data_IF_293935110823
#
_entry.id   IF_293935110823
#
_cell.length_a   1.000
_cell.length_b   1.000
_cell.length_c   1.000
_cell.angle_alpha   90.00
_cell.angle_beta   90.00
_cell.angle_gamma   90.00
#
_symmetry.space_group_name_H-M   'P 1'
#
loop_
_entity.id
_entity.type
_entity.pdbx_description
1 polymer ?
#
# COMPACT_ATOMS: atom_id res chain seq x y z
N UNK A 1 27.00 0.84 -63.49
CA UNK A 1 26.84 0.38 -62.33
C UNK A 1 26.45 1.61 -61.40
N UNK A 2 25.72 1.04 -60.27
CA UNK A 2 24.82 1.44 -59.40
C UNK A 2 25.05 2.74 -58.99
N UNK A 3 24.22 4.17 -59.03
CA UNK A 3 24.58 4.89 -58.01
C UNK A 3 23.67 4.54 -56.53
N UNK A 4 24.42 4.75 -55.53
CA UNK A 4 23.74 4.71 -54.28
C UNK A 4 23.58 6.18 -53.99
N UNK A 5 22.44 6.62 -53.27
CA UNK A 5 21.84 7.30 -52.26
C UNK A 5 21.40 6.66 -50.88
N UNK A 6 22.15 7.45 -50.66
CA UNK A 6 22.28 7.54 -48.67
C UNK A 6 21.70 8.45 -48.64
N UNK A 7 20.03 8.16 -47.92
CA UNK A 7 19.29 8.89 -47.34
C UNK A 7 19.38 9.34 -45.99
N UNK A 8 19.90 10.49 -45.35
CA UNK A 8 20.38 10.48 -43.70
C UNK A 8 18.64 11.32 -43.17
N UNK A 9 18.24 10.41 -42.87
CA UNK A 9 16.95 11.07 -41.49
C UNK A 9 17.74 11.22 -40.75
N UNK A 10 18.14 12.76 -40.45
CA UNK A 10 18.50 13.68 -39.60
C UNK A 10 16.93 12.83 -38.41
N UNK A 11 17.24 12.24 -37.63
CA UNK A 11 16.15 12.28 -36.49
C UNK A 11 16.59 13.61 -35.33
N UNK A 12 15.59 14.40 -35.22
CA UNK A 12 15.30 15.51 -34.42
C UNK A 12 15.04 15.04 -33.70
N UNK A 13 15.99 14.85 -32.39
CA UNK A 13 15.25 14.47 -30.98
C UNK A 13 15.03 16.09 -30.69
N UNK A 14 13.66 16.52 -30.80
CA UNK A 14 12.90 17.42 -30.02
C UNK A 14 13.19 17.16 -28.49
N UNK A 15 13.78 17.95 -28.08
CA UNK A 15 13.45 17.50 -26.19
C UNK A 15 11.96 17.37 -26.07
N UNK A 16 10.77 16.77 -25.55
CA UNK A 16 9.82 17.34 -25.42
C UNK A 16 9.67 17.90 -23.85
N UNK A 17 10.35 19.94 -24.08
CA UNK A 17 9.73 20.06 -22.95
C UNK A 17 8.34 19.52 -22.32
N UNK A 18 8.07 18.67 -21.23
CA UNK A 18 7.42 18.38 -20.26
C UNK A 18 6.77 19.87 -19.98
N UNK A 19 5.65 20.36 -20.55
CA UNK A 19 5.30 21.33 -20.01
C UNK A 19 4.54 21.02 -19.04
N UNK A 20 5.54 21.35 -17.36
CA UNK A 20 4.85 21.65 -16.28
C UNK A 20 2.61 21.91 -16.41
N UNK A 21 2.00 21.25 -16.17
CA UNK A 21 0.74 21.50 -15.96
C UNK A 21 0.68 22.22 -15.06
N UNK A 22 0.55 23.51 -15.14
CA UNK A 22 0.18 24.42 -13.88
C UNK A 22 -0.99 24.00 -13.06
N UNK A 23 -0.81 23.43 -11.71
CA UNK A 23 -2.11 22.67 -10.78
C UNK A 23 -2.76 24.13 -10.13
N UNK A 24 -3.94 24.55 -10.20
CA UNK A 24 -4.40 25.70 -10.27
C UNK A 24 -5.82 25.31 -9.23
N UNK A 25 -6.29 26.00 -8.29
CA UNK A 25 -7.53 25.97 -7.77
C UNK A 25 -7.75 24.10 -7.13
N UNK A 26 -6.75 24.05 -6.02
CA UNK A 26 -7.01 23.01 -5.36
C UNK A 26 -7.51 23.44 -3.30
N UNK A 27 -7.98 22.21 -3.28
CA UNK A 27 -8.81 22.52 -1.99
C UNK A 27 -7.58 22.36 -0.71
N UNK A 28 -6.42 21.06 -1.09
CA UNK A 28 -5.43 21.42 -0.08
C UNK A 28 -4.30 21.25 -0.41
N UNK A 29 -3.24 21.40 0.39
CA UNK A 29 -1.68 21.09 0.14
C UNK A 29 -0.83 20.82 1.26
N UNK A 30 -0.38 19.62 1.46
CA UNK A 30 0.51 19.12 2.57
C UNK A 30 1.60 20.07 2.68
N UNK A 31 2.35 19.97 3.57
CA UNK A 31 3.75 20.32 4.06
C UNK A 31 4.36 18.62 2.94
N UNK A 32 5.71 19.09 2.56
CA UNK A 32 6.78 18.94 1.87
C UNK A 32 7.16 17.30 2.55
N UNK A 33 7.08 16.23 2.54
CA UNK A 33 7.64 15.11 2.72
C UNK A 33 7.82 14.07 1.79
N UNK A 34 9.26 13.62 2.42
CA UNK A 34 9.74 12.38 1.19
C UNK A 34 10.17 13.49 -0.26
N UNK A 35 10.18 14.50 0.06
CA UNK A 35 10.73 15.56 -1.64
C UNK A 35 9.45 15.44 -1.86
N UNK A 36 8.23 15.35 -2.05
CA UNK A 36 6.66 15.96 -2.68
C UNK A 36 5.57 16.51 -1.61
N UNK A 37 4.74 16.80 -1.96
CA UNK A 37 4.02 17.09 -1.29
C UNK A 37 2.43 16.77 -2.19
N UNK A 38 1.34 16.11 -1.15
CA UNK A 38 0.33 15.73 -1.20
C UNK A 38 -0.49 17.06 -1.51
N UNK A 39 -1.52 17.06 -2.84
CA UNK A 39 -2.53 18.02 -3.38
C UNK A 39 -4.09 17.37 -3.51
N UNK A 40 -4.90 18.43 -2.82
CA UNK A 40 -6.34 17.68 -2.79
C UNK A 40 -6.88 18.63 -3.94
N UNK A 41 -8.21 17.81 -4.54
CA UNK A 41 -8.88 18.61 -5.37
C UNK A 41 -10.08 18.03 -5.86
N UNK A 42 -11.14 18.25 -5.54
CA UNK A 42 -13.00 17.10 -6.29
C UNK A 42 -12.69 16.51 -5.26
N UNK A 43 -11.87 16.32 -3.99
CA UNK A 43 -11.70 14.81 -2.95
C UNK A 43 -11.27 13.94 -3.48
N UNK A 44 -10.16 14.01 -4.72
CA UNK A 44 -9.13 13.50 -5.08
C UNK A 44 -7.83 14.15 -5.00
N UNK A 45 -6.61 13.02 -4.42
CA UNK A 45 -5.94 13.40 -4.29
C UNK A 45 -4.39 13.15 -4.97
N UNK A 46 -3.12 14.14 -5.95
CA UNK A 46 -2.12 13.96 -6.19
C UNK A 46 -0.95 14.44 -6.13
N UNK A 47 0.35 13.89 -6.24
CA UNK A 47 1.47 14.17 -5.75
C UNK A 47 2.22 15.53 -6.37
N UNK A 48 3.32 16.33 -5.98
CA UNK A 48 3.37 17.56 -6.33
C UNK A 48 4.69 17.44 -6.20
N UNK A 49 6.32 17.27 -7.08
CA UNK A 49 7.55 18.00 -6.61
C UNK A 49 7.73 19.03 -5.96
N UNK A 50 9.31 19.40 -5.37
CA UNK A 50 9.43 20.66 -5.07
C UNK A 50 9.60 21.83 -5.68
N UNK A 51 9.58 21.53 -7.34
CA UNK A 51 9.22 22.27 -8.77
C UNK A 51 7.86 22.53 -9.03
N UNK A 52 6.94 21.69 -8.32
CA UNK A 52 5.46 22.12 -8.29
C UNK A 52 4.93 21.77 -9.74
N UNK A 53 5.51 20.20 -10.42
CA UNK A 53 5.47 19.62 -11.28
C UNK A 53 4.75 18.36 -10.68
N UNK A 54 3.35 17.94 -11.15
CA UNK A 54 2.49 16.52 -10.67
C UNK A 54 3.40 16.03 -11.22
N UNK A 55 3.72 14.80 -9.82
CA UNK A 55 4.43 13.50 -10.45
C UNK A 55 3.73 12.38 -10.58
N UNK A 56 2.39 12.73 -9.56
CA UNK A 56 1.19 11.56 -9.46
C UNK A 56 -0.18 12.14 -9.87
N UNK A 57 -0.80 11.70 -10.66
CA UNK A 57 -2.37 12.10 -10.96
C UNK A 57 -3.06 12.07 -10.06
N UNK A 58 -4.30 13.02 -10.30
CA UNK A 58 -5.15 13.07 -9.28
C UNK A 58 -5.67 11.23 -9.19
N UNK A 59 -5.69 10.92 -8.06
CA UNK A 59 -6.40 9.54 -7.90
C UNK A 59 -7.30 9.41 -6.45
N UNK A 60 -8.41 8.48 -5.97
CA UNK A 60 -9.65 8.33 -5.01
C UNK A 60 -8.94 7.33 -4.12
N UNK A 61 -7.90 6.50 -4.91
CA UNK A 61 -7.73 5.04 -3.74
C UNK A 61 -6.58 5.13 -3.07
N UNK A 62 -5.93 6.49 -2.45
CA UNK A 62 -4.94 6.85 -1.54
C UNK A 62 -4.96 6.70 -0.38
N UNK A 63 -4.34 5.97 0.46
CA UNK A 63 -4.81 5.85 1.83
C UNK A 63 -4.65 7.43 2.49
N UNK A 64 -5.01 7.55 3.77
CA UNK A 64 -4.85 8.61 4.31
C UNK A 64 -4.21 8.70 5.38
N UNK A 65 -3.24 9.22 5.58
CA UNK A 65 -2.47 9.33 7.41
C UNK A 65 -2.87 9.90 8.17
N UNK A 66 -2.91 10.05 9.53
CA UNK A 66 -3.06 11.24 10.12
C UNK A 66 -2.25 11.48 10.73
N UNK A 67 -1.61 13.00 10.82
CA UNK A 67 -0.45 13.74 11.26
C UNK A 67 -1.20 14.94 11.97
N UNK A 68 -0.44 15.18 12.74
CA UNK A 68 -0.31 17.03 13.50
C UNK A 68 -1.14 18.03 13.19
N UNK A 69 -0.63 18.18 11.89
CA UNK A 69 -0.70 19.38 11.17
C UNK A 69 -1.92 18.85 9.90
N UNK A 70 -2.20 17.68 9.76
CA UNK A 70 -3.64 17.38 8.99
C UNK A 70 -3.47 15.97 8.14
N UNK A 71 -4.41 15.43 7.46
CA UNK A 71 -4.91 14.41 7.47
C UNK A 71 -4.78 14.08 5.76
N UNK A 72 -3.37 13.82 5.34
CA UNK A 72 -2.99 13.67 3.81
C UNK A 72 -2.09 12.19 3.68
N UNK A 73 -2.33 12.14 2.25
CA UNK A 73 -1.32 10.63 2.17
C UNK A 73 -0.13 10.92 1.98
N UNK A 74 0.82 9.85 1.94
CA UNK A 74 2.27 10.34 1.90
C UNK A 74 2.99 9.11 1.81
N UNK A 75 4.24 9.22 1.20
CA UNK A 75 5.32 8.21 1.00
C UNK A 75 6.14 8.13 2.57
N UNK A 76 6.47 6.94 2.62
CA UNK A 76 7.32 6.27 3.77
C UNK A 76 8.53 5.20 2.79
N UNK A 77 8.94 5.42 3.00
CA UNK A 77 10.41 4.36 1.98
C UNK A 77 9.59 4.35 0.96
N UNK A 78 9.40 5.03 0.42
CA UNK A 78 9.44 5.44 -1.25
C UNK A 78 7.93 4.57 -1.45
N UNK A 79 7.00 4.32 -0.60
CA UNK A 79 5.68 3.66 -0.60
C UNK A 79 4.81 4.62 -0.03
N UNK A 80 3.58 4.58 -0.83
CA UNK A 80 2.39 5.19 -0.71
C UNK A 80 1.13 3.99 -0.18
N UNK A 81 0.55 4.03 0.75
CA UNK A 81 -0.79 2.87 0.63
C UNK A 81 -1.69 3.89 0.06
N UNK A 82 -2.16 2.52 -0.92
CA UNK A 82 -3.49 2.37 -1.38
C UNK A 82 -4.46 1.39 -0.78
N UNK A 83 -5.74 1.72 -0.70
CA UNK A 83 -7.19 1.64 -0.67
C UNK A 83 -8.10 1.02 -1.76
N UNK A 84 -8.40 -0.23 -1.36
CA UNK A 84 -9.77 -0.88 -2.50
C UNK A 84 -10.29 -1.67 -2.20
N UNK A 85 -12.05 -1.03 -1.97
CA UNK A 85 -12.94 -1.95 -1.87
C UNK A 85 -13.56 -3.20 -2.28
N UNK A 86 -13.21 -4.16 -2.00
CA UNK A 86 -14.42 -5.39 -3.02
C UNK A 86 -14.84 -5.71 -1.55
N UNK A 87 -16.43 -6.32 -2.76
CA UNK A 87 -17.73 -6.86 -1.58
C UNK A 87 -17.96 -5.78 -0.33
N UNK A 88 -17.30 -4.67 -0.03
CA UNK A 88 -17.30 -3.76 0.95
C UNK A 88 -16.47 -3.99 2.10
N UNK A 89 -15.33 -4.77 1.83
CA UNK A 89 -14.24 -5.34 2.74
C UNK A 89 -13.15 -4.26 1.89
N UNK A 90 -12.26 -3.51 2.51
CA UNK A 90 -11.06 -2.69 2.48
C UNK A 90 -9.69 -3.51 2.38
N UNK A 91 -9.19 -3.75 1.55
CA UNK A 91 -7.54 -3.84 1.29
C UNK A 91 -7.11 -2.61 0.91
N UNK A 92 -5.60 -3.00 1.61
CA UNK A 92 -4.42 -2.20 1.48
C UNK A 92 -3.76 -2.88 0.43
N UNK A 93 -2.95 -2.14 -0.30
CA UNK A 93 -1.60 -1.95 -1.42
C UNK A 93 -0.55 -0.40 -1.31
N UNK A 94 0.06 -1.25 -2.23
CA UNK A 94 0.86 0.45 -2.30
C UNK A 94 1.54 0.77 -3.59
N UNK A 95 1.71 1.92 -3.65
CA UNK A 95 2.01 2.58 -5.07
C UNK A 95 3.55 2.94 -4.62
N UNK A 96 4.70 3.11 -5.93
CA UNK A 96 6.09 3.83 -5.80
C UNK A 96 5.58 5.15 -6.50
N UNK A 97 6.59 6.08 -5.74
CA UNK A 97 6.61 7.40 -6.78
C UNK A 97 6.44 7.92 -7.83
N UNK A 98 6.61 7.06 -8.53
CA UNK A 98 5.81 7.01 -9.95
C UNK A 98 4.41 6.88 -9.88
N UNK A 99 3.61 6.43 -8.94
CA UNK A 99 1.99 6.32 -9.36
C UNK A 99 1.83 4.35 -9.73
N UNK A 100 2.53 4.00 -9.77
CA UNK A 100 2.84 2.46 -10.54
C UNK A 100 2.20 1.85 -8.66
N UNK A 101 1.32 0.51 -9.49
CA UNK A 101 0.88 -0.15 -7.98
C UNK A 101 2.03 -1.02 -8.10
N UNK A 102 2.64 -1.21 -6.98
CA UNK A 102 3.51 -2.33 -6.40
C UNK A 102 3.10 -3.25 -5.98
N UNK A 103 2.50 -3.30 -4.84
CA UNK A 103 1.68 -4.06 -4.16
C UNK A 103 0.27 -4.21 -4.33
N UNK A 104 -0.39 -4.86 -4.93
CA UNK A 104 -1.64 -4.96 -5.19
C UNK A 104 -2.59 -4.96 -3.73
N UNK A 105 -3.67 -4.56 -3.66
CA UNK A 105 -4.51 -4.38 -2.49
C UNK A 105 -5.33 -5.86 -1.78
N UNK A 106 -4.37 -6.05 -1.36
CA UNK A 106 -4.78 -7.39 -0.87
C UNK A 106 -4.61 -7.84 1.13
N UNK A 107 -4.18 -6.71 1.53
CA UNK A 107 -3.64 -7.14 2.67
C UNK A 107 -5.08 -6.51 3.72
N UNK A 108 -5.56 -7.04 4.86
CA UNK A 108 -7.07 -6.31 5.51
C UNK A 108 -6.77 -4.78 6.03
N UNK A 109 -5.24 -4.71 6.52
CA UNK A 109 -4.56 -3.51 7.14
C UNK A 109 -2.97 -3.46 6.80
N UNK A 110 -2.23 -2.54 7.41
CA UNK A 110 -1.01 -2.30 7.05
C UNK A 110 -0.61 -1.09 7.45
N UNK A 111 0.38 -1.19 8.47
CA UNK A 111 1.11 -0.37 9.01
C UNK A 111 1.98 0.84 7.35
N UNK A 112 2.72 1.86 7.35
CA UNK A 112 3.38 2.80 6.85
C UNK A 112 5.00 1.52 6.97
N UNK A 113 5.05 1.43 5.84
CA UNK A 113 6.83 0.99 5.59
C UNK A 113 7.82 2.01 6.46
N UNK A 114 8.48 0.99 7.17
CA UNK A 114 10.11 1.76 7.93
C UNK A 114 10.99 0.98 7.53
N UNK A 115 12.42 1.78 7.17
CA UNK A 115 13.75 0.73 6.82
C UNK A 115 13.31 -0.70 6.21
N UNK A 116 12.27 -0.32 5.08
CA UNK A 116 12.00 -1.37 3.85
C UNK A 116 10.98 -2.20 4.07
N UNK A 117 10.43 -2.30 5.37
CA UNK A 117 9.72 -3.09 6.19
C UNK A 117 8.21 -2.39 6.76
N UNK A 118 7.03 -3.23 6.44
CA UNK A 118 5.67 -3.04 7.29
C UNK A 118 5.46 -4.30 7.71
N UNK A 119 4.11 -4.14 8.84
CA UNK A 119 3.63 -4.87 9.43
C UNK A 119 2.02 -4.58 8.32
N UNK A 120 1.73 -5.75 7.84
CA UNK A 120 0.28 -6.17 7.53
C UNK A 120 -0.61 -7.54 8.02
N UNK A 121 -2.11 -7.43 7.78
CA UNK A 121 -3.10 -8.22 7.81
C UNK A 121 -3.42 -8.81 6.64
N UNK A 122 -2.64 -10.52 6.79
CA UNK A 122 -2.52 -11.67 5.62
C UNK A 122 -3.56 -12.16 5.72
N UNK A 123 -4.67 -12.02 5.00
CA UNK A 123 -6.27 -13.24 4.66
C UNK A 123 -5.35 -14.72 4.17
N UNK A 124 -6.02 -15.62 5.21
CA UNK A 124 -5.69 -17.18 4.54
C UNK A 124 -7.39 -17.59 4.73
N UNK A 125 -7.52 -18.23 3.78
CA UNK A 125 -8.71 -18.99 3.02
C UNK A 125 -8.31 -20.91 3.85
N UNK A 126 -8.95 -21.34 4.59
CA UNK A 126 -8.56 -23.05 4.69
C UNK A 126 -9.94 -23.64 4.72
N UNK A 127 -9.56 -24.15 3.50
CA UNK A 127 -10.82 -25.40 3.56
C UNK A 127 -10.96 -26.51 4.55
N UNK A 128 -12.21 -26.33 5.18
CA UNK A 128 -12.11 -27.33 6.63
C UNK A 128 -12.80 -28.86 6.34
N UNK A 129 -13.85 -28.51 4.77
CA UNK A 129 -14.55 -29.84 5.10
C UNK A 129 -15.01 -29.65 3.95
N UNK A 130 -16.41 -30.38 3.12
CA UNK A 130 -17.02 -30.37 2.15
C UNK A 130 -18.36 -30.75 2.28
N UNK A 131 -19.45 -29.98 2.20
CA UNK A 131 -20.47 -30.34 2.11
C UNK A 131 -20.93 -31.29 1.30
N UNK A 132 -20.96 -32.28 1.12
CA UNK A 132 -21.28 -33.46 -0.12
C UNK A 132 -23.02 -33.04 -0.23
N UNK A 133 -23.48 -33.19 -0.14
CA UNK A 133 -25.39 -32.58 0.32
C UNK A 133 -25.15 -31.20 -0.61
N UNK A 134 -24.72 -30.10 -0.34
CA UNK A 134 -24.64 -29.30 -1.06
C UNK A 134 -23.62 -29.08 -2.50
N UNK A 135 -22.49 -30.04 -2.80
CA UNK A 135 -21.58 -29.59 -3.24
C UNK A 135 -20.65 -28.55 -3.18
N UNK A 136 -20.54 -27.74 -1.75
CA UNK A 136 -19.78 -26.64 -1.14
C UNK A 136 -18.45 -26.74 -0.42
N UNK A 137 -17.67 -25.84 -0.30
CA UNK A 137 -16.99 -26.20 0.66
C UNK A 137 -17.37 -25.19 1.79
N UNK A 138 -17.02 -25.92 3.01
CA UNK A 138 -16.99 -24.98 4.48
C UNK A 138 -15.38 -24.70 4.69
N UNK A 139 -15.62 -23.22 4.69
CA UNK A 139 -14.24 -22.51 5.10
C UNK A 139 -13.95 -21.98 6.30
N UNK A 140 -12.86 -21.62 6.53
CA UNK A 140 -12.44 -20.64 7.52
C UNK A 140 -11.47 -19.77 7.28
N UNK A 141 -11.58 -17.88 7.56
CA UNK A 141 -10.76 -18.04 7.55
C UNK A 141 -10.10 -17.16 8.66
N UNK A 142 -8.80 -17.07 8.49
CA UNK A 142 -7.86 -16.32 9.53
C UNK A 142 -7.00 -15.17 8.84
N UNK A 143 -7.13 -14.03 9.89
CA UNK A 143 -5.58 -13.28 9.29
C UNK A 143 -4.41 -13.66 10.05
N UNK A 144 -3.13 -12.57 9.47
CA UNK A 144 -2.19 -12.97 10.32
C UNK A 144 -1.37 -12.03 9.96
N UNK A 145 -0.62 -11.40 11.49
CA UNK A 145 0.38 -10.27 11.31
C UNK A 145 1.06 -10.37 11.00
N UNK A 146 1.80 -9.97 9.21
CA UNK A 146 3.32 -10.73 9.25
C UNK A 146 4.11 -9.35 8.77
N UNK A 147 5.16 -9.32 8.30
CA UNK A 147 6.22 -8.26 7.89
C UNK A 147 6.26 -8.47 6.56
N UNK A 148 6.23 -7.94 6.01
CA UNK A 148 6.11 -7.28 3.90
C UNK A 148 7.33 -6.82 4.09
N UNK A 149 8.54 -7.00 2.65
CA UNK A 149 9.04 -6.09 2.17
C UNK A 149 8.47 -5.18 1.47
N UNK A 150 9.46 -4.11 0.56
CA UNK A 150 9.02 -3.26 -0.31
C UNK A 150 8.50 -3.75 -1.68
N UNK A 151 8.51 -5.00 -1.66
CA UNK A 151 7.82 -5.90 -3.14
C UNK A 151 6.89 -6.62 -2.83
N UNK A 152 6.30 -6.16 -1.37
CA UNK A 152 5.11 -7.27 -0.84
C UNK A 152 5.17 -8.75 -0.05
N UNK A 153 6.47 -9.34 -0.41
CA UNK A 153 6.74 -10.44 -0.13
C UNK A 153 6.43 -10.67 1.34
N UNK A 154 6.31 -12.07 2.09
CA UNK A 154 5.87 -12.04 3.27
C UNK A 154 7.30 -12.83 4.07
N UNK A 155 8.07 -11.73 4.29
CA UNK A 155 9.12 -12.44 5.15
C UNK A 155 9.34 -13.02 6.62
N UNK A 156 8.22 -12.10 7.15
CA UNK A 156 8.05 -13.50 8.45
C UNK A 156 6.39 -13.38 9.25
N UNK A 157 6.04 -13.89 10.02
CA UNK A 157 4.91 -14.08 10.57
C UNK A 157 5.24 -13.97 12.39
N UNK A 158 4.70 -12.65 12.70
CA UNK A 158 4.30 -12.19 14.29
C UNK A 158 3.28 -13.20 14.80
N UNK A 159 2.49 -13.91 14.55
CA UNK A 159 1.28 -14.55 15.51
C UNK A 159 0.77 -15.87 14.20
N UNK A 160 1.76 -16.78 14.83
CA UNK A 160 1.67 -18.02 14.47
C UNK A 160 0.27 -18.43 14.49
N UNK A 161 -0.54 -18.38 15.48
CA UNK A 161 -2.10 -19.33 15.44
C UNK A 161 -3.10 -18.05 14.99
N UNK A 162 -2.90 -16.54 13.98
CA UNK A 162 -3.64 -15.83 13.46
C UNK A 162 -5.12 -16.15 14.19
N UNK A 163 -6.13 -15.12 13.53
CA UNK A 163 -6.96 -14.56 14.20
C UNK A 163 -8.15 -14.76 13.46
N UNK A 164 -9.23 -15.81 14.23
CA UNK A 164 -10.66 -15.89 13.02
C UNK A 164 -11.41 -14.56 12.76
N UNK A 165 -11.49 -14.71 11.32
CA UNK A 165 -12.27 -13.62 10.70
C UNK A 165 -13.67 -14.60 9.51
N UNK A 166 -14.63 -13.48 9.42
CA UNK A 166 -15.60 -13.80 8.63
C UNK A 166 -15.27 -12.65 7.21
N UNK A 167 -15.35 -13.24 6.44
CA UNK A 167 -15.66 -12.30 5.21
C UNK A 167 -15.99 -11.94 4.63
N UNK A 168 -17.17 -10.90 4.87
CA UNK A 168 -18.19 -10.65 4.89
C UNK A 168 -18.74 -8.91 5.41
N UNK A 169 -18.94 -7.73 4.77
CA UNK A 169 -18.90 -6.99 5.40
C UNK A 169 -20.19 -6.66 6.32
N UNK A 170 -20.83 -7.38 6.67
CA UNK A 170 -21.64 -7.35 7.44
C UNK A 170 -21.01 -7.73 8.91
N UNK A 171 -19.98 -8.57 9.31
CA UNK A 171 -19.79 -8.90 10.21
C UNK A 171 -18.34 -7.90 10.25
N UNK A 172 -17.84 -7.60 9.07
CA UNK A 172 -16.49 -7.50 9.31
C UNK A 172 -16.53 -5.17 8.97
N UNK A 173 -17.36 -4.79 9.76
CA UNK A 173 -17.62 -3.92 9.70
C UNK A 173 -16.51 -2.51 9.56
N UNK A 174 -15.87 -2.99 10.72
CA UNK A 174 -14.28 -1.94 11.05
C UNK A 174 -13.17 -2.94 10.35
N UNK A 175 -12.13 -2.23 9.87
CA UNK A 175 -10.49 -2.51 9.82
C UNK A 175 -10.10 -3.11 11.06
N UNK A 176 -9.58 -4.00 11.06
CA UNK A 176 -8.85 -4.85 12.24
C UNK A 176 -7.83 -4.57 12.25
N UNK A 177 -7.23 -3.97 13.67
CA UNK A 177 -5.67 -3.16 13.79
C UNK A 177 -5.19 -4.19 13.90
N UNK A 178 -3.48 -3.76 13.89
CA UNK A 178 -2.29 -4.55 13.85
C UNK A 178 -1.87 -4.47 15.34
N UNK A 179 -1.90 -5.10 15.95
CA UNK A 179 -1.77 -5.01 17.55
C UNK A 179 -0.35 -5.02 17.23
N UNK A 180 0.56 -5.33 16.73
CA UNK A 180 2.05 -6.51 16.95
C UNK A 180 2.73 -4.27 16.59
N UNK A 181 3.94 -3.78 17.32
CA UNK A 181 4.64 -3.01 17.57
C UNK A 181 6.29 -3.42 17.21
N UNK A 182 6.45 -2.54 15.83
CA UNK A 182 7.55 -2.82 15.58
C UNK A 182 8.71 -1.71 16.94
N UNK A 183 9.76 -2.21 17.81
CA UNK A 183 10.67 -1.74 18.66
C UNK A 183 11.97 -1.31 17.81
N UNK A 184 12.69 -1.95 16.87
CA UNK A 184 13.58 -1.56 16.40
C UNK A 184 13.51 -2.80 15.10
N UNK A 185 14.65 -2.49 14.37
CA UNK A 185 14.98 -2.60 13.14
C UNK A 185 14.66 -4.65 12.94
N UNK A 186 14.87 -5.41 14.27
CA UNK A 186 14.58 -6.70 14.09
C UNK A 186 14.32 -7.06 15.48
N UNK A 187 13.57 -5.94 16.00
CA UNK A 187 12.77 -6.54 17.12
C UNK A 187 11.05 -5.98 17.30
N UNK A 188 10.69 -6.94 17.51
CA UNK A 188 8.89 -6.84 17.63
C UNK A 188 8.27 -6.99 19.38
N UNK A 189 6.79 -5.89 19.24
CA UNK A 189 6.47 -6.89 20.20
C UNK A 189 5.09 -7.00 19.92
N UNK A 190 4.75 -8.67 19.97
CA UNK A 190 3.47 -9.04 19.96
C UNK A 190 2.56 -9.90 20.99
N UNK A 191 1.28 -9.61 20.86
CA UNK A 191 0.28 -9.72 22.15
C UNK A 191 0.44 -11.48 21.54
N UNK A 192 0.32 -12.00 23.07
CA UNK A 192 0.21 -13.57 23.18
C UNK A 192 -1.51 -13.51 23.23
N UNK A 193 -2.48 -15.17 23.22
CA UNK A 193 -3.68 -15.41 23.80
C UNK A 193 -4.28 -14.55 24.79
N UNK A 194 -3.40 -14.28 25.60
CA UNK A 194 -3.46 -13.89 26.82
C UNK A 194 -3.55 -12.12 27.15
N UNK A 195 -3.43 -11.21 25.76
CA UNK A 195 -3.10 -10.43 25.89
C UNK A 195 -1.82 -9.74 26.66
N UNK A 196 -0.68 -10.73 26.71
CA UNK A 196 0.66 -9.97 27.70
C UNK A 196 1.18 -10.08 26.26
N UNK A 197 2.29 -8.82 27.02
CA UNK A 197 3.08 -8.82 25.47
C UNK A 197 4.64 -9.93 25.62
N UNK A 198 4.80 -10.27 24.40
CA UNK A 198 6.15 -11.17 23.74
C UNK A 198 7.05 -10.32 23.06
N UNK A 199 8.18 -10.16 23.19
CA UNK A 199 9.49 -9.61 22.51
C UNK A 199 9.99 -10.86 21.57
N UNK A 200 9.78 -10.66 20.03
CA UNK A 200 10.47 -11.63 19.04
C UNK A 200 11.51 -10.78 18.50
N UNK A 201 12.99 -11.40 18.69
CA UNK A 201 13.71 -10.86 17.74
C UNK A 201 13.68 -11.67 16.61
N UNK A 202 13.65 -11.11 15.61
CA UNK A 202 14.03 -11.58 14.08
C UNK A 202 15.39 -11.37 13.77
N UNK A 203 16.05 -12.32 13.27
CA UNK A 203 17.13 -12.26 12.58
C UNK A 203 17.38 -12.61 11.24
N UNK A 204 18.13 -12.04 10.36
CA UNK A 204 18.00 -12.81 9.12
C UNK A 204 18.63 -13.87 8.54
#
# INVERSE_FOLDING_TARGET
MKKAVILFITSITFPVLAIAQSVNNVDFISPIHNDVAAIQKDGKWAFINKEGQQIINFRTDLAITSMEDGDYPMFNDDRCPIVKVKAGISYFGFIDKSGNTVIEPQFLNSTDFKDGIAIALKVIRKVIAKNTALDKDIVNYRYYEVLIDTQGNITYYLNQDGVNVIMDKDFLRTVPQITSKRISEELYAVKNKKNLWNIIKIKE
#
